data_IF_320727556520
#
_entry.id   IF_320727556520
#
_cell.length_a   1.000
_cell.length_b   1.000
_cell.length_c   1.000
_cell.angle_alpha   90.00
_cell.angle_beta   90.00
_cell.angle_gamma   90.00
#
_symmetry.space_group_name_H-M   'P 1'
#
loop_
_entity.id
_entity.type
_entity.pdbx_description
1 polymer ?
#
# COMPACT_ATOMS: atom_id res chain seq x y z
N UNK A 1 -57.05 -33.59 -57.83
CA UNK A 1 -57.67 -31.46 -57.76
C UNK A 1 -57.18 -31.11 -56.99
N UNK A 2 -56.75 -29.81 -57.27
CA UNK A 2 -56.65 -28.92 -56.49
C UNK A 2 -57.34 -28.33 -54.35
N UNK A 3 -56.70 -28.09 -53.85
CA UNK A 3 -55.98 -26.71 -54.25
C UNK A 3 -55.33 -26.47 -52.47
N UNK A 4 -53.91 -25.96 -52.70
CA UNK A 4 -53.51 -24.90 -51.89
C UNK A 4 -54.05 -23.92 -50.51
N UNK A 5 -53.77 -23.56 -49.69
CA UNK A 5 -53.31 -22.22 -49.16
C UNK A 5 -52.62 -22.14 -48.04
N UNK A 6 -51.23 -22.44 -47.77
CA UNK A 6 -50.15 -21.18 -47.57
C UNK A 6 -50.14 -20.15 -46.48
N UNK A 7 -49.96 -20.09 -45.86
CA UNK A 7 -48.86 -18.99 -45.09
C UNK A 7 -47.57 -19.74 -43.93
N UNK A 8 -46.38 -19.24 -44.24
CA UNK A 8 -45.48 -18.21 -44.22
C UNK A 8 -44.60 -18.07 -43.05
N UNK A 9 -43.37 -18.59 -43.36
CA UNK A 9 -42.38 -18.00 -42.73
C UNK A 9 -41.98 -18.30 -41.19
N UNK A 10 -40.83 -18.09 -40.96
CA UNK A 10 -39.69 -18.47 -39.61
C UNK A 10 -38.71 -19.11 -39.25
N UNK A 11 -37.75 -19.19 -40.00
CA UNK A 11 -36.44 -19.76 -39.69
C UNK A 11 -35.68 -18.87 -39.40
N UNK A 12 -34.80 -18.65 -38.05
CA UNK A 12 -33.84 -17.81 -37.70
C UNK A 12 -33.86 -18.43 -36.09
N UNK A 13 -32.57 -18.03 -36.04
CA UNK A 13 -31.33 -17.90 -34.82
C UNK A 13 -31.45 -18.93 -33.45
N UNK A 14 -30.51 -19.92 -33.21
CA UNK A 14 -30.12 -20.19 -32.22
C UNK A 14 -29.70 -19.53 -31.20
N UNK A 15 -30.37 -18.89 -30.09
CA UNK A 15 -29.75 -18.51 -29.08
C UNK A 15 -29.13 -19.55 -27.45
N UNK A 16 -28.35 -19.86 -28.07
CA UNK A 16 -27.40 -20.58 -26.96
C UNK A 16 -27.14 -19.49 -26.20
N UNK A 17 -27.59 -19.78 -25.29
CA UNK A 17 -27.30 -18.75 -23.96
C UNK A 17 -26.20 -19.12 -23.25
N UNK A 18 -25.01 -18.70 -23.55
CA UNK A 18 -23.66 -18.76 -23.17
C UNK A 18 -23.83 -18.03 -21.75
N UNK A 19 -24.37 -18.76 -20.94
CA UNK A 19 -24.21 -17.90 -19.05
C UNK A 19 -23.33 -17.68 -19.44
N UNK A 20 -22.42 -16.35 -19.78
CA UNK A 20 -21.21 -15.53 -19.82
C UNK A 20 -20.57 -16.24 -18.11
N UNK A 21 -19.44 -17.05 -18.20
CA UNK A 21 -18.97 -17.36 -16.95
C UNK A 21 -18.50 -16.08 -16.72
N UNK A 22 -18.98 -15.21 -15.95
CA UNK A 22 -18.28 -13.92 -15.06
C UNK A 22 -16.51 -14.52 -14.77
N UNK A 23 -15.70 -13.86 -15.57
CA UNK A 23 -14.29 -13.95 -15.47
C UNK A 23 -14.33 -13.27 -13.71
N UNK A 24 -14.16 -13.66 -12.81
CA UNK A 24 -13.78 -13.33 -11.87
C UNK A 24 -12.55 -12.17 -11.99
N UNK A 25 -12.34 -10.93 -11.79
CA UNK A 25 -10.86 -10.21 -12.03
C UNK A 25 -10.41 -11.47 -11.42
N UNK A 26 -8.80 -11.74 -12.19
CA UNK A 26 -8.53 -12.03 -11.35
C UNK A 26 -7.77 -12.49 -10.44
N UNK A 27 -7.86 -12.87 -9.35
CA UNK A 27 -7.09 -12.74 -7.94
C UNK A 27 -5.94 -11.70 -8.37
N UNK A 28 -5.92 -10.08 -7.76
CA UNK A 28 -4.76 -9.87 -7.99
C UNK A 28 -4.32 -10.07 -6.88
N UNK A 29 -2.48 -10.39 -7.82
CA UNK A 29 -1.62 -11.30 -7.12
C UNK A 29 -0.77 -9.94 -5.88
N UNK A 30 -1.66 -10.84 -4.68
CA UNK A 30 -1.11 -9.76 -3.58
C UNK A 30 0.76 -9.73 -3.79
N UNK A 31 0.93 -8.16 -4.28
CA UNK A 31 2.58 -8.23 -4.18
C UNK A 31 2.97 -7.81 -2.52
N UNK A 32 4.13 -9.01 -2.13
CA UNK A 32 4.38 -8.44 -0.72
C UNK A 32 5.72 -7.86 -1.38
N UNK A 33 5.92 -6.63 -0.42
CA UNK A 33 7.49 -5.67 -1.04
C UNK A 33 8.56 -6.04 0.00
N UNK A 34 9.42 -6.48 0.03
CA UNK A 34 10.74 -6.49 0.82
C UNK A 34 12.09 -5.78 0.07
N UNK A 35 13.05 -5.49 1.52
CA UNK A 35 14.21 -4.99 0.85
C UNK A 35 14.36 -3.26 1.55
N UNK A 36 15.14 -2.68 1.07
CA UNK A 36 15.61 -0.97 1.28
C UNK A 36 15.90 -0.30 0.31
N UNK A 37 15.50 1.11 0.47
CA UNK A 37 15.81 2.43 -0.36
C UNK A 37 16.31 2.86 0.82
N UNK A 38 17.45 3.48 0.15
CA UNK A 38 18.07 4.94 0.63
C UNK A 38 18.47 5.68 -0.16
N UNK A 39 18.29 6.92 0.01
CA UNK A 39 17.85 8.54 -0.24
C UNK A 39 18.95 9.19 0.42
N UNK A 40 19.51 10.56 -0.37
CA UNK A 40 20.08 11.53 0.26
C UNK A 40 18.68 12.91 -0.16
N UNK A 41 18.42 13.57 0.81
CA UNK A 41 17.94 14.88 0.88
C UNK A 41 18.56 15.89 1.69
N UNK A 42 18.50 17.08 1.17
CA UNK A 42 18.43 18.13 1.98
C UNK A 42 17.31 18.39 2.78
N UNK A 43 17.49 18.49 4.14
CA UNK A 43 16.77 19.07 4.92
C UNK A 43 17.14 20.43 5.79
N UNK A 44 15.75 20.90 6.19
CA UNK A 44 16.07 21.91 7.02
C UNK A 44 15.38 21.77 8.50
N UNK A 45 15.87 21.20 9.87
CA UNK A 45 15.41 20.85 10.71
C UNK A 45 14.88 21.75 11.82
N UNK A 46 14.90 23.03 11.49
CA UNK A 46 14.73 24.27 12.48
C UNK A 46 15.42 25.28 12.60
N UNK A 47 15.12 25.98 13.08
CA UNK A 47 15.91 27.27 13.39
C UNK A 47 16.49 27.03 14.87
N UNK A 48 18.27 26.66 15.17
CA UNK A 48 18.74 26.46 16.38
C UNK A 48 18.10 27.53 17.67
N UNK A 49 18.46 28.76 17.38
CA UNK A 49 18.02 29.77 17.72
C UNK A 49 16.68 29.88 18.29
N UNK A 50 15.93 29.49 18.03
CA UNK A 50 14.15 29.24 18.32
C UNK A 50 13.75 28.49 19.40
N UNK A 51 15.47 27.74 19.91
CA UNK A 51 14.51 26.43 20.42
C UNK A 51 13.77 25.08 20.06
N UNK A 52 14.07 24.40 20.86
CA UNK A 52 12.60 23.45 20.88
C UNK A 52 11.60 23.84 20.97
N UNK A 53 10.67 24.45 19.87
CA UNK A 53 9.08 25.38 19.85
C UNK A 53 8.15 23.71 19.69
N UNK A 54 6.93 24.54 20.11
CA UNK A 54 5.61 23.19 19.72
C UNK A 54 5.68 22.38 19.15
N UNK A 55 5.48 23.20 17.56
CA UNK A 55 5.59 23.03 16.52
C UNK A 55 6.59 22.79 15.89
N UNK A 56 7.13 22.32 14.75
CA UNK A 56 8.24 21.85 14.47
C UNK A 56 8.32 21.56 12.73
N UNK A 57 8.84 21.97 12.20
CA UNK A 57 9.47 21.32 10.43
C UNK A 57 10.49 20.53 10.06
N UNK A 58 10.01 19.59 9.38
CA UNK A 58 11.64 19.21 8.68
C UNK A 58 11.13 19.51 7.60
N UNK A 59 12.03 20.60 6.65
CA UNK A 59 11.54 21.36 5.43
C UNK A 59 12.28 20.47 4.36
N UNK A 60 11.88 20.21 3.63
CA UNK A 60 12.91 19.08 2.36
C UNK A 60 13.58 20.56 1.08
N UNK A 61 14.55 20.91 1.11
CA UNK A 61 15.11 21.97 0.54
C UNK A 61 14.79 21.74 -0.77
N UNK A 62 14.73 20.94 -1.61
CA UNK A 62 14.10 20.77 -2.92
C UNK A 62 12.99 19.60 -3.17
N UNK A 63 12.28 19.08 -2.13
CA UNK A 63 11.32 18.59 -2.43
C UNK A 63 11.94 17.09 -3.03
N UNK A 64 13.33 16.80 -2.88
CA UNK A 64 13.70 16.26 -4.04
C UNK A 64 14.48 15.19 -3.45
N UNK A 65 14.71 13.73 -3.28
CA UNK A 65 15.71 13.21 -2.90
C UNK A 65 16.12 12.18 -3.94
N UNK A 66 17.91 11.65 -3.96
CA UNK A 66 18.44 11.38 -4.85
C UNK A 66 18.84 8.98 -3.89
N UNK A 67 18.14 8.67 -4.43
CA UNK A 67 18.45 7.11 -4.16
C UNK A 67 19.70 6.88 -4.48
N UNK A 68 20.79 6.40 -3.60
CA UNK A 68 21.64 6.12 -3.18
C UNK A 68 22.15 4.59 -3.43
N UNK A 69 20.95 3.58 -2.99
CA UNK A 69 20.86 2.71 -3.32
C UNK A 69 19.57 1.43 -2.82
N UNK A 70 19.80 0.41 -3.50
CA UNK A 70 18.87 0.00 -2.84
C UNK A 70 18.52 -1.65 -2.90
N UNK A 71 17.64 -2.83 -2.17
CA UNK A 71 18.07 -3.91 -1.82
C UNK A 71 16.73 -4.43 -2.08
N UNK A 72 16.27 -6.02 -1.98
CA UNK A 72 15.52 -6.66 -2.14
C UNK A 72 14.43 -6.16 -3.40
N UNK A 73 12.97 -6.16 -3.25
CA UNK A 73 12.42 -5.76 -4.80
C UNK A 73 12.42 -4.65 -4.85
N UNK A 74 12.97 -3.73 -4.38
CA UNK A 74 13.46 -2.44 -5.21
C UNK A 74 14.36 -2.57 -5.78
N UNK A 75 15.10 -3.40 -5.90
CA UNK A 75 16.45 -3.28 -6.51
C UNK A 75 16.22 -3.86 -7.97
N UNK A 76 15.00 -4.56 -8.33
CA UNK A 76 14.63 -5.35 -9.48
C UNK A 76 13.71 -4.42 -10.03
N UNK A 77 13.13 -2.85 -9.80
CA UNK A 77 11.98 -1.74 -9.72
C UNK A 77 12.46 -1.29 -11.26
N UNK A 78 11.64 -1.39 -12.14
CA UNK A 78 11.91 -0.61 -13.78
C UNK A 78 10.78 0.08 -13.80
N UNK A 79 11.45 1.19 -14.18
CA UNK A 79 12.87 1.63 -14.16
C UNK A 79 13.46 1.35 -13.01
N UNK A 80 15.01 1.50 -12.64
CA UNK A 80 15.62 1.67 -11.64
C UNK A 80 15.06 3.09 -10.92
N UNK A 81 15.38 2.61 -9.25
CA UNK A 81 14.69 3.74 -8.29
C UNK A 81 15.63 5.00 -8.46
N UNK A 82 15.80 6.02 -8.87
CA UNK A 82 16.70 7.51 -9.03
C UNK A 82 16.22 8.30 -8.46
N UNK A 83 15.38 9.35 -7.85
CA UNK A 83 14.95 10.00 -7.69
C UNK A 83 13.40 9.86 -6.80
N UNK A 84 13.04 10.71 -5.62
CA UNK A 84 12.10 10.36 -4.77
C UNK A 84 11.40 11.71 -4.64
N UNK A 85 10.07 12.28 -5.15
CA UNK A 85 9.47 13.69 -4.73
C UNK A 85 9.10 13.54 -2.68
N UNK A 86 9.77 14.22 -2.40
CA UNK A 86 9.20 14.53 -0.54
C UNK A 86 8.40 15.33 -0.66
N UNK A 87 7.84 15.50 0.67
CA UNK A 87 6.89 16.13 1.64
C UNK A 87 7.15 15.99 3.06
N UNK A 88 7.19 17.68 3.61
CA UNK A 88 8.08 18.16 4.58
C UNK A 88 7.27 17.35 5.65
N UNK A 89 7.65 17.09 7.09
CA UNK A 89 7.34 16.57 8.10
C UNK A 89 6.96 17.58 8.89
N UNK A 90 5.68 17.29 9.28
CA UNK A 90 5.23 18.58 10.09
C UNK A 90 5.41 17.92 12.25
N UNK A 91 6.35 18.32 12.94
CA UNK A 91 6.37 17.57 14.41
C UNK A 91 5.68 18.26 15.30
N UNK A 92 4.80 17.67 16.50
CA UNK A 92 4.41 18.08 17.65
C UNK A 92 4.97 17.53 18.56
N UNK A 93 5.26 19.01 19.26
CA UNK A 93 6.29 18.32 20.64
C UNK A 93 5.11 17.25 21.52
N UNK A 94 5.63 16.45 21.83
CA UNK A 94 4.95 15.63 23.31
C UNK A 94 6.03 15.89 24.52
N UNK A 95 7.60 15.53 24.43
CA UNK A 95 8.09 16.31 25.67
C UNK A 95 8.75 17.37 24.91
N UNK A 96 8.83 18.34 26.19
CA UNK A 96 9.98 19.61 26.69
C UNK A 96 11.11 19.05 27.10
N UNK A 97 11.92 19.65 26.31
CA UNK A 97 13.72 19.76 27.14
C UNK A 97 14.73 19.86 26.24
N UNK A 98 15.97 19.46 26.00
CA UNK A 98 17.14 19.42 25.07
C UNK A 98 17.78 17.87 25.71
N UNK A 99 17.48 16.89 24.78
CA UNK A 99 16.78 16.70 23.62
C UNK A 99 15.30 16.92 24.13
N UNK A 100 14.50 17.62 23.07
CA UNK A 100 12.90 16.91 23.13
C UNK A 100 12.08 16.05 22.27
N UNK A 101 11.42 15.22 22.21
CA UNK A 101 10.98 14.36 21.71
C UNK A 101 9.53 14.98 21.17
N UNK A 102 9.30 14.97 19.73
CA UNK A 102 8.22 15.30 18.96
C UNK A 102 7.24 14.02 18.66
N UNK A 103 5.95 14.29 18.51
CA UNK A 103 5.18 13.22 17.29
C UNK A 103 5.53 13.51 16.18
N UNK A 104 5.31 12.89 15.14
CA UNK A 104 5.26 12.94 13.52
C UNK A 104 3.43 13.22 13.38
N UNK A 105 3.07 14.52 12.71
CA UNK A 105 1.79 14.44 12.46
C UNK A 105 1.92 14.03 10.98
N UNK A 106 0.69 13.05 11.62
CA UNK A 106 -0.01 12.06 10.59
C UNK A 106 -1.39 12.35 9.91
N UNK A 107 -1.84 13.53 9.89
CA UNK A 107 -3.16 14.04 9.25
C UNK A 107 -2.80 13.86 7.88
N UNK A 108 -4.51 13.65 7.44
CA UNK A 108 -5.02 12.87 6.34
C UNK A 108 -4.23 13.24 5.02
N UNK A 109 -4.13 14.32 4.75
CA UNK A 109 -3.23 14.94 3.44
C UNK A 109 -1.69 14.23 3.44
N UNK A 110 -1.31 13.60 4.17
CA UNK A 110 -0.03 12.79 3.91
C UNK A 110 0.50 11.46 3.52
N UNK A 111 -1.07 11.24 2.35
CA UNK A 111 -0.86 9.76 2.17
C UNK A 111 0.32 9.35 1.29
N UNK A 112 1.13 9.98 1.03
CA UNK A 112 2.32 10.26 0.04
C UNK A 112 3.27 11.09 0.84
N UNK A 113 4.05 10.27 1.83
CA UNK A 113 5.91 11.01 2.27
C UNK A 113 6.58 10.97 1.24
N UNK A 114 7.25 9.78 0.57
CA UNK A 114 7.92 9.99 -0.70
C UNK A 114 7.14 9.19 -1.58
N UNK A 115 7.41 9.82 -3.08
CA UNK A 115 7.12 9.27 -3.94
C UNK A 115 8.19 8.87 -4.91
N UNK A 116 8.24 7.60 -5.47
CA UNK A 116 9.10 7.35 -6.69
C UNK A 116 8.26 7.21 -7.92
N UNK A 117 7.37 7.83 -8.15
CA UNK A 117 6.53 7.60 -9.45
C UNK A 117 6.00 6.12 -9.87
N UNK A 118 5.86 6.32 -11.19
CA UNK A 118 5.41 4.89 -11.31
C UNK A 118 6.58 3.90 -12.27
N UNK A 119 6.58 2.69 -11.11
CA UNK A 119 7.82 1.32 -11.33
C UNK A 119 7.30 0.12 -11.59
N UNK A 120 8.00 -0.55 -12.61
CA UNK A 120 7.57 -1.75 -12.74
C UNK A 120 7.97 -2.69 -11.24
N UNK A 121 7.35 -3.81 -10.63
CA UNK A 121 7.75 -4.88 -9.56
C UNK A 121 6.89 -5.83 -9.89
N UNK A 122 7.78 -7.06 -9.69
CA UNK A 122 6.77 -8.45 -9.62
C UNK A 122 6.34 -8.16 -11.68
N UNK A 123 6.55 -7.33 -12.42
CA UNK A 123 5.66 -7.44 -13.52
C UNK A 123 4.56 -6.48 -13.38
N UNK A 124 3.71 -6.25 -12.77
CA UNK A 124 3.31 -4.83 -12.43
C UNK A 124 3.51 -3.63 -12.43
N UNK A 125 2.87 -2.79 -13.18
CA UNK A 125 3.45 -1.61 -13.19
C UNK A 125 2.66 -0.51 -12.69
N UNK A 126 2.88 0.16 -11.74
CA UNK A 126 1.86 1.08 -10.79
C UNK A 126 3.28 2.22 -9.58
N UNK A 127 2.33 3.09 -9.52
CA UNK A 127 2.44 4.22 -8.57
C UNK A 127 3.30 3.65 -7.30
N UNK A 128 4.50 3.78 -6.95
CA UNK A 128 5.31 3.34 -5.54
C UNK A 128 5.14 4.54 -4.49
N UNK A 129 4.72 4.83 -3.74
CA UNK A 129 4.55 5.32 -2.58
C UNK A 129 4.96 4.98 -1.20
N UNK A 130 5.56 6.15 -0.31
CA UNK A 130 5.44 5.75 1.02
C UNK A 130 4.97 6.84 1.67
N UNK A 131 3.87 6.21 2.47
CA UNK A 131 3.30 7.36 3.59
C UNK A 131 3.42 6.84 4.93
N UNK A 132 3.72 7.97 5.82
CA UNK A 132 3.84 7.72 7.55
C UNK A 132 2.80 7.65 8.12
N UNK A 133 2.47 6.63 9.03
CA UNK A 133 1.21 6.14 9.62
C UNK A 133 1.48 6.39 11.06
N UNK A 134 2.62 7.33 11.95
CA UNK A 134 2.68 7.68 12.99
C UNK A 134 4.45 7.76 13.53
N UNK A 135 4.82 7.96 14.18
CA UNK A 135 6.19 7.96 15.37
C UNK A 135 6.58 9.19 16.39
N UNK A 136 7.77 8.81 16.97
CA UNK A 136 8.47 9.68 17.12
C UNK A 136 9.68 10.03 16.90
N UNK A 137 10.37 11.55 17.19
CA UNK A 137 11.33 11.81 16.71
C UNK A 137 12.15 12.44 18.00
N UNK A 138 13.48 12.34 17.82
CA UNK A 138 13.93 13.23 18.91
C UNK A 138 14.88 14.49 18.47
N UNK A 139 14.98 15.28 18.90
CA UNK A 139 15.14 16.46 18.01
C UNK A 139 16.10 17.21 19.26
N UNK A 140 17.46 17.72 19.00
CA UNK A 140 18.55 18.23 19.87
C UNK A 140 19.06 19.61 19.22
N UNK A 141 19.32 20.67 20.34
CA UNK A 141 19.77 21.68 20.03
C UNK A 141 21.04 21.80 20.76
N UNK A 142 22.34 21.73 20.06
CA UNK A 142 23.46 21.68 20.69
C UNK A 142 24.43 22.39 19.68
N UNK A 143 25.11 23.49 20.23
CA UNK A 143 26.11 24.46 19.60
C UNK A 143 25.51 25.09 18.14
N UNK A 144 24.50 25.44 18.57
CA UNK A 144 24.04 26.32 17.10
C UNK A 144 23.42 25.08 16.26
N UNK A 145 23.68 24.23 16.12
CA UNK A 145 23.01 22.74 15.25
C UNK A 145 21.79 22.07 15.54
N UNK A 146 20.75 22.02 14.64
CA UNK A 146 19.67 20.80 15.44
C UNK A 146 20.14 19.63 14.78
N UNK A 147 19.79 18.80 15.60
CA UNK A 147 19.72 17.14 14.93
C UNK A 147 18.33 16.22 15.09
N UNK A 148 17.69 15.83 14.59
CA UNK A 148 17.02 14.65 14.68
C UNK A 148 17.77 13.21 14.64
N UNK A 149 17.02 12.19 15.49
CA UNK A 149 17.53 11.08 15.34
C UNK A 149 16.47 10.34 15.37
N UNK A 150 16.33 9.30 14.94
CA UNK A 150 15.01 8.29 14.56
C UNK A 150 15.90 7.05 14.30
N UNK A 151 16.66 6.63 15.04
CA UNK A 151 17.47 5.47 15.13
C UNK A 151 16.78 4.36 16.37
N UNK A 152 16.26 5.10 17.40
CA UNK A 152 16.44 4.48 19.09
C UNK A 152 14.88 3.53 19.17
N UNK A 153 15.00 2.57 20.01
CA UNK A 153 13.58 2.41 20.37
C UNK A 153 12.56 3.49 21.31
N UNK A 154 13.12 4.46 21.11
CA UNK A 154 11.48 6.05 21.64
C UNK A 154 11.78 6.99 20.19
N UNK A 155 12.27 6.51 19.51
CA UNK A 155 12.55 7.69 17.96
C UNK A 155 12.21 6.60 17.36
N UNK A 156 10.95 5.62 17.07
CA UNK A 156 10.46 4.76 15.74
C UNK A 156 9.73 5.64 14.70
N UNK A 157 9.63 6.22 13.41
CA UNK A 157 8.73 5.91 12.42
C UNK A 157 8.49 5.19 11.62
N UNK A 158 7.22 4.60 11.84
CA UNK A 158 6.38 3.61 10.55
C UNK A 158 5.34 4.09 9.67
N UNK A 159 5.61 3.33 8.75
CA UNK A 159 4.91 3.38 7.39
C UNK A 159 4.31 2.64 6.74
N UNK A 160 3.72 3.19 5.44
CA UNK A 160 3.26 1.52 4.57
C UNK A 160 3.45 2.32 3.41
N UNK A 161 4.03 1.02 2.80
CA UNK A 161 4.50 1.45 1.05
C UNK A 161 3.27 1.01 0.71
N UNK A 162 2.67 1.51 -0.99
CA UNK A 162 1.61 1.97 -1.48
C UNK A 162 2.29 1.40 -2.66
N UNK A 163 1.66 0.93 -3.64
CA UNK A 163 1.50 0.68 -4.37
C UNK A 163 0.36 0.04 -5.94
N UNK A 164 0.06 1.34 -6.72
CA UNK A 164 -1.15 1.46 -6.93
C UNK A 164 -2.59 2.18 -6.10
N UNK A 165 -2.14 2.14 -5.13
CA UNK A 165 -2.91 2.99 -3.89
C UNK A 165 -3.27 1.90 -2.88
N UNK A 166 -2.68 1.13 -2.81
CA UNK A 166 -3.07 -0.55 -2.23
C UNK A 166 -1.66 -0.63 -1.03
N UNK A 167 -1.94 -0.97 0.26
CA UNK A 167 -0.74 -1.36 0.98
C UNK A 167 -0.06 -2.70 0.37
N UNK A 168 1.23 -2.54 0.37
CA UNK A 168 1.71 -3.71 -0.07
C UNK A 168 3.49 -4.24 1.16
N UNK A 169 3.35 -3.26 1.95
CA UNK A 169 3.97 -3.65 3.27
C UNK A 169 3.96 -2.32 4.17
N UNK A 170 4.49 -3.25 4.86
CA UNK A 170 4.44 -1.96 6.41
C UNK A 170 6.34 -1.55 6.23
N UNK A 171 6.53 -0.47 6.57
CA UNK A 171 8.01 -0.01 6.62
C UNK A 171 8.09 0.61 7.65
N UNK A 172 9.70 1.28 7.75
CA UNK A 172 10.27 2.10 9.02
C UNK A 172 11.09 3.41 7.99
N UNK A 173 10.93 4.18 9.14
CA UNK A 173 11.33 5.41 8.32
C UNK A 173 12.73 6.32 9.06
N UNK A 174 14.06 5.45 8.89
CA UNK A 174 14.83 6.09 9.78
C UNK A 174 15.59 7.07 9.00
N UNK A 175 16.06 8.37 9.95
CA UNK A 175 16.99 9.71 9.44
C UNK A 175 17.67 9.66 9.64
N UNK A 176 19.22 9.53 9.14
CA UNK A 176 20.29 10.08 10.06
C UNK A 176 20.91 11.24 9.36
N UNK A 177 20.46 12.27 9.86
CA UNK A 177 20.86 13.45 9.56
C UNK A 177 21.22 14.82 10.61
N UNK A 178 22.60 15.09 10.91
CA UNK A 178 23.16 16.37 11.44
C UNK A 178 23.35 17.46 10.85
N UNK A 179 22.39 18.55 10.72
CA UNK A 179 23.19 19.78 10.55
C UNK A 179 21.33 20.57 10.51
N UNK A 180 21.97 22.08 10.76
CA UNK A 180 20.77 23.16 10.50
C UNK A 180 20.77 23.16 9.19
N UNK A 181 21.26 22.85 8.30
CA UNK A 181 20.99 23.27 6.66
C UNK A 181 21.75 22.08 5.79
N UNK A 182 21.56 20.97 6.32
CA UNK A 182 22.87 19.96 5.46
C UNK A 182 21.89 18.43 5.21
N UNK A 183 21.83 17.77 4.54
CA UNK A 183 20.89 16.57 3.89
C UNK A 183 21.44 15.60 4.70
N UNK A 184 20.25 14.61 4.62
CA UNK A 184 20.35 13.21 5.92
C UNK A 184 20.16 12.31 4.50
N UNK A 185 20.88 11.19 5.30
CA UNK A 185 20.43 9.67 5.06
C UNK A 185 19.33 9.54 5.00
N UNK A 186 17.89 8.98 4.47
CA UNK A 186 17.06 8.69 4.98
C UNK A 186 16.74 7.03 4.37
N UNK A 187 16.63 6.17 5.00
CA UNK A 187 16.66 4.62 4.53
C UNK A 187 14.95 4.17 5.05
N UNK A 188 14.77 3.97 3.86
CA UNK A 188 13.09 3.43 4.22
C UNK A 188 13.11 1.52 3.99
N UNK A 189 12.56 0.77 5.39
CA UNK A 189 12.75 -0.74 5.26
C UNK A 189 11.59 -1.34 4.85
N UNK A 190 11.33 -2.27 4.21
CA UNK A 190 10.05 -2.83 3.51
C UNK A 190 9.75 -3.89 4.26
N UNK A 191 9.09 -4.50 5.23
CA UNK A 191 9.08 -5.93 6.07
C UNK A 191 7.37 -6.42 4.94
N UNK A 192 7.76 -7.37 4.29
CA UNK A 192 6.18 -8.14 3.38
C UNK A 192 5.62 -8.62 4.35
N UNK A 193 4.01 -7.65 4.93
CA UNK A 193 3.57 -8.89 4.91
C UNK A 193 2.49 -9.91 4.37
N UNK A 194 2.21 -10.84 4.65
CA UNK A 194 1.79 -11.90 3.57
C UNK A 194 -0.07 -11.55 3.74
N UNK A 195 -0.65 -10.97 2.33
CA UNK A 195 -1.77 -10.40 2.77
C UNK A 195 -2.75 -11.66 2.72
N UNK A 196 -3.55 -11.56 4.06
CA UNK A 196 -4.19 -12.80 4.06
C UNK A 196 -5.22 -13.16 2.92
N UNK A 197 -5.15 -14.19 2.01
CA UNK A 197 -6.20 -14.29 0.95
C UNK A 197 -7.32 -13.26 1.15
N UNK A 198 -8.46 -12.59 0.29
CA UNK A 198 -9.60 -12.74 0.73
C UNK A 198 -10.30 -13.95 0.55
N UNK A 199 -10.24 -14.46 1.68
CA UNK A 199 -11.53 -15.85 1.79
C UNK A 199 -11.80 -16.23 0.51
N UNK A 200 -11.02 -16.89 0.19
CA UNK A 200 -10.67 -18.01 -1.19
C UNK A 200 -11.53 -19.35 -0.36
N UNK A 201 -11.33 -18.93 0.76
CA UNK A 201 -12.35 -20.10 1.24
C UNK A 201 -13.78 -20.53 1.71
N UNK A 202 -14.95 -18.89 0.53
CA UNK A 202 -16.10 -18.84 0.68
C UNK A 202 -16.58 -19.69 -0.49
N UNK A 203 -16.06 -20.44 -1.20
CA UNK A 203 -16.10 -21.08 -2.45
C UNK A 203 -16.68 -22.91 -2.40
N UNK A 204 -15.94 -23.13 -1.22
CA UNK A 204 -15.90 -24.61 -0.99
C UNK A 204 -16.86 -25.06 -0.03
N UNK A 205 -17.10 -24.07 0.94
CA UNK A 205 -18.29 -24.34 2.14
C UNK A 205 -19.71 -24.83 1.93
N UNK A 206 -20.18 -24.12 0.43
CA UNK A 206 -21.67 -24.17 0.14
C UNK A 206 -22.20 -25.48 -0.68
N UNK A 207 -20.77 -26.20 -1.19
CA UNK A 207 -21.21 -26.97 -1.85
C UNK A 207 -21.37 -28.29 -1.42
N UNK A 208 -21.31 -28.63 -0.12
CA UNK A 208 -21.55 -29.95 1.02
C UNK A 208 -23.35 -29.60 0.97
N UNK A 209 -23.50 -28.42 1.83
CA UNK A 209 -25.06 -28.45 1.96
C UNK A 209 -25.88 -27.96 1.23
N UNK A 210 -25.55 -27.96 -0.24
CA UNK A 210 -26.31 -27.71 -1.49
C UNK A 210 -26.70 -29.40 -1.89
N UNK A 211 -25.64 -29.84 -1.87
CA UNK A 211 -26.21 -31.17 -2.04
C UNK A 211 -26.68 -32.26 -1.18
N UNK A 212 -26.46 -32.17 -0.38
CA UNK A 212 -27.61 -32.58 1.23
C UNK A 212 -29.20 -32.22 1.00
N UNK A 213 -29.25 -30.49 0.72
CA UNK A 213 -30.36 -29.82 0.22
C UNK A 213 -31.19 -30.61 -0.75
N UNK A 214 -30.49 -30.57 -2.38
CA UNK A 214 -31.05 -31.53 -3.25
C UNK A 214 -31.37 -32.86 -3.15
N UNK A 215 -30.38 -33.64 -2.35
CA UNK A 215 -30.59 -34.88 -2.37
C UNK A 215 -31.66 -35.36 -1.27
N UNK A 216 -32.18 -34.34 -0.47
CA UNK A 216 -33.22 -34.46 0.36
C UNK A 216 -34.87 -34.04 -0.19
N UNK A 217 -34.77 -33.21 -0.95
CA UNK A 217 -35.78 -32.91 -2.08
C UNK A 217 -35.59 -34.17 -3.21
N UNK A 218 -35.33 -34.70 -3.55
CA UNK A 218 -35.00 -35.45 -4.80
C UNK A 218 -35.61 -37.09 -4.16
N UNK A 219 -35.29 -37.65 -3.10
CA UNK A 219 -35.59 -38.63 -2.07
C UNK A 219 -37.68 -38.29 -1.92
N UNK A 220 -37.55 -37.36 -1.53
CA UNK A 220 -39.10 -36.84 -1.10
C UNK A 220 -40.25 -37.39 -2.61
N UNK A 221 -39.56 -36.93 -3.82
CA UNK A 221 -40.55 -37.25 -4.68
C UNK A 221 -40.34 -38.71 -5.58
N UNK A 222 -39.36 -39.63 -4.98
CA UNK A 222 -39.23 -40.63 -5.17
C UNK A 222 -40.26 -41.67 -4.78
N UNK A 223 -40.57 -41.23 -3.24
CA UNK A 223 -41.55 -41.85 -2.34
C UNK A 223 -43.20 -41.67 -3.10
N UNK A 224 -43.68 -40.54 -3.28
CA UNK A 224 -44.87 -40.18 -4.14
C UNK A 224 -45.22 -41.06 -5.47
N UNK A 225 -44.09 -41.84 -6.44
CA UNK A 225 -44.57 -42.20 -7.84
C UNK A 225 -44.86 -43.95 -7.39
N UNK A 226 -44.30 -44.64 -6.09
CA UNK A 226 -44.94 -46.03 -5.53
C UNK A 226 -46.26 -46.16 -5.46
N UNK A 227 -46.85 -44.92 -4.55
CA UNK A 227 -48.91 -44.97 -4.78
C UNK A 227 -49.03 -44.09 -5.35
N UNK A 228 -49.44 -43.87 -6.62
CA UNK A 228 -50.50 -43.71 -7.95
C UNK A 228 -50.32 -44.28 -8.61
#
# INVERSE_FOLDING_TARGET
MNKFKSLCLGATLAATTMAGVALAPSSAMAITLTGEVVFSAGALLGDPTLGNNLVESVDWTTNQGSVLSTSGDFATATPALSLVTLRDLVLTREIAGNPAVYGVDTDTAFTSFADFGNVTIDGDTNRLTFAITGGKVTRTINDGQVSLNIQNDTSIVSGIFRFGGQTIANGLFSLNGTSSSGGGLVTLTATGEPVPEPLTMGGIALGATFGAYLRKRYSKNGEKLVKA
#
